data_IF_601152126912
#
_entry.id   IF_601152126912
#
_cell.length_a   1.000
_cell.length_b   1.000
_cell.length_c   1.000
_cell.angle_alpha   90.00
_cell.angle_beta   90.00
_cell.angle_gamma   90.00
#
_symmetry.space_group_name_H-M   'P 1'
#
loop_
_entity.id
_entity.type
_entity.pdbx_description
1 polymer ?
#
# COMPACT_ATOMS: atom_id res chain seq x y z
N UNK A 1 -6.92 -16.01 32.27
CA UNK A 1 -6.73 -16.67 30.62
C UNK A 1 -7.06 -15.76 29.15
N UNK A 2 -6.07 -15.42 28.69
CA UNK A 2 -7.12 -14.88 27.56
C UNK A 2 -7.58 -15.51 26.56
N UNK A 3 -8.75 -15.98 25.91
CA UNK A 3 -9.08 -16.49 25.12
C UNK A 3 -8.55 -15.70 24.13
N UNK A 4 -7.65 -16.12 23.49
CA UNK A 4 -7.42 -15.02 21.47
C UNK A 4 -8.55 -15.82 21.14
N UNK A 5 -9.49 -14.92 20.78
CA UNK A 5 -10.39 -15.03 19.80
C UNK A 5 -9.94 -15.75 18.86
N UNK A 6 -10.38 -17.14 18.16
CA UNK A 6 -9.86 -17.91 17.32
C UNK A 6 -10.68 -16.87 15.89
N UNK A 7 -9.80 -16.64 15.60
CA UNK A 7 -9.30 -15.61 14.58
C UNK A 7 -10.95 -16.23 13.45
N UNK A 8 -11.75 -15.39 12.71
CA UNK A 8 -13.03 -15.69 11.71
C UNK A 8 -12.53 -16.20 10.33
N UNK A 9 -10.89 -15.41 10.24
CA UNK A 9 -10.45 -16.19 8.56
C UNK A 9 -9.37 -17.14 9.10
N UNK A 10 -9.64 -17.89 8.07
CA UNK A 10 -8.43 -18.99 8.22
C UNK A 10 -6.85 -18.41 8.16
N UNK A 11 -5.95 -19.17 8.42
CA UNK A 11 -4.44 -18.58 8.36
C UNK A 11 -3.44 -18.10 7.19
N UNK A 12 -4.04 -19.38 6.02
CA UNK A 12 -3.46 -18.79 4.73
C UNK A 12 -3.96 -17.16 4.30
N UNK A 13 -5.11 -16.78 4.60
CA UNK A 13 -6.10 -15.67 4.04
C UNK A 13 -5.37 -14.50 5.22
N UNK A 14 -5.10 -14.88 6.57
CA UNK A 14 -4.83 -13.60 7.57
C UNK A 14 -3.34 -13.64 7.19
N UNK A 15 -2.76 -14.67 6.85
CA UNK A 15 -1.20 -14.61 6.46
C UNK A 15 -0.46 -13.87 5.33
N UNK A 16 -1.76 -14.23 3.92
CA UNK A 16 -1.50 -13.12 2.79
C UNK A 16 -2.06 -12.33 2.81
N UNK A 17 -2.92 -11.99 3.46
CA UNK A 17 -3.58 -10.39 3.99
C UNK A 17 -2.12 -9.57 4.61
N UNK A 18 -1.57 -10.37 5.66
CA UNK A 18 -0.56 -9.60 6.55
C UNK A 18 0.49 -9.61 5.71
N UNK A 19 1.12 -10.01 4.63
CA UNK A 19 2.32 -9.79 4.12
C UNK A 19 1.74 -8.77 3.10
N UNK A 20 1.00 -8.35 2.44
CA UNK A 20 0.51 -6.90 1.82
C UNK A 20 0.54 -5.74 2.17
N UNK A 21 0.00 -6.22 3.44
CA UNK A 21 0.50 -4.68 4.46
C UNK A 21 1.31 -4.39 4.82
N UNK A 22 2.26 -5.64 5.07
CA UNK A 22 3.63 -5.31 5.43
C UNK A 22 4.75 -4.72 4.72
N UNK A 23 4.77 -5.38 3.60
CA UNK A 23 5.45 -5.03 2.14
C UNK A 23 4.99 -3.74 1.59
N UNK A 24 3.55 -2.95 1.82
CA UNK A 24 3.13 -2.02 1.59
C UNK A 24 3.54 -1.00 2.28
N UNK A 25 3.87 -1.17 3.75
CA UNK A 25 4.00 -0.21 4.59
C UNK A 25 5.46 -0.13 4.49
N UNK A 26 6.63 -0.78 3.72
CA UNK A 26 7.59 -1.09 3.76
C UNK A 26 8.15 0.05 2.35
N UNK A 27 7.73 -0.31 1.50
CA UNK A 27 7.69 0.06 0.07
C UNK A 27 7.11 2.27 0.50
N UNK A 28 6.29 2.38 1.32
CA UNK A 28 5.79 3.56 1.56
C UNK A 28 6.91 4.48 2.46
N UNK A 29 7.37 3.46 3.34
CA UNK A 29 8.37 4.17 3.96
C UNK A 29 9.34 4.43 3.40
N UNK A 30 9.96 3.57 2.58
CA UNK A 30 11.26 3.47 1.67
C UNK A 30 11.32 4.83 0.63
N UNK A 31 9.80 4.98 0.18
CA UNK A 31 9.41 5.94 -0.59
C UNK A 31 9.16 7.71 -0.28
N UNK A 32 9.09 7.47 1.43
CA UNK A 32 8.77 8.50 1.84
C UNK A 32 10.64 8.94 2.35
N UNK A 33 11.22 8.57 2.63
CA UNK A 33 12.46 8.48 3.11
C UNK A 33 12.99 9.11 1.28
N UNK A 34 12.76 8.69 0.10
CA UNK A 34 13.31 9.30 -0.93
C UNK A 34 12.72 10.81 -1.33
N UNK A 35 11.58 11.15 -0.79
CA UNK A 35 10.62 11.96 -1.22
C UNK A 35 11.55 13.12 0.19
N UNK A 36 12.33 12.85 1.36
CA UNK A 36 12.91 13.72 2.38
C UNK A 36 14.51 13.95 1.90
N UNK A 37 14.95 12.78 1.50
CA UNK A 37 16.53 12.73 0.95
C UNK A 37 16.81 14.32 -0.27
N UNK A 38 15.27 14.20 -1.23
CA UNK A 38 15.21 14.93 -2.43
C UNK A 38 14.79 16.23 -2.16
N UNK A 39 14.02 16.33 -1.17
CA UNK A 39 13.49 17.60 -1.03
C UNK A 39 13.64 18.30 0.30
N UNK A 40 14.69 17.47 0.85
CA UNK A 40 14.99 17.90 2.92
C UNK A 40 13.75 17.92 3.33
N UNK A 41 13.85 18.52 5.19
CA UNK A 41 12.74 17.92 5.35
C UNK A 41 11.92 19.03 5.22
N UNK A 42 10.74 18.66 4.74
CA UNK A 42 9.65 19.01 3.76
C UNK A 42 8.22 19.44 5.00
N UNK A 43 8.24 20.84 4.70
CA UNK A 43 7.54 20.94 5.84
C UNK A 43 6.39 20.31 6.03
N UNK A 44 5.89 20.40 7.62
CA UNK A 44 5.06 19.36 8.07
C UNK A 44 3.47 19.43 7.81
N UNK A 45 3.45 21.25 7.34
CA UNK A 45 2.09 21.18 6.95
C UNK A 45 1.63 20.35 5.02
N UNK A 46 2.93 20.03 4.51
CA UNK A 46 2.60 19.63 2.80
C UNK A 46 1.26 17.88 3.18
N UNK A 47 1.56 17.48 3.98
CA UNK A 47 0.98 16.03 4.72
C UNK A 47 1.02 15.20 3.60
N UNK A 48 1.96 14.97 2.73
CA UNK A 48 2.33 14.40 1.62
C UNK A 48 2.40 12.89 2.47
N UNK A 49 2.79 12.67 3.14
CA UNK A 49 2.70 11.58 3.94
C UNK A 49 1.51 10.48 4.27
N UNK A 50 0.45 11.47 3.94
CA UNK A 50 -1.08 11.13 4.71
C UNK A 50 -1.78 9.57 3.62
N UNK A 51 -1.48 9.95 2.55
CA UNK A 51 -1.86 8.67 1.87
C UNK A 51 -0.56 8.60 0.55
N UNK A 52 -1.07 7.35 -0.09
CA UNK A 52 -0.37 6.50 -1.43
C UNK A 52 -0.35 7.65 -2.47
N UNK A 53 -1.33 8.21 -2.66
CA UNK A 53 -1.74 9.41 -3.69
C UNK A 53 -0.99 10.67 -3.55
N UNK A 54 -1.02 11.03 -1.91
CA UNK A 54 -0.13 12.09 -1.82
C UNK A 54 1.56 12.26 -1.95
N UNK A 55 1.84 10.76 -1.37
CA UNK A 55 3.06 10.24 -1.57
C UNK A 55 3.80 10.50 -3.33
N UNK A 56 3.17 9.90 -4.09
CA UNK A 56 3.26 10.08 -5.06
C UNK A 56 2.98 11.50 -5.74
N UNK A 57 2.12 12.24 -5.35
CA UNK A 57 1.94 13.18 -5.86
C UNK A 57 3.25 14.31 -5.50
N UNK A 58 3.76 13.98 -4.24
CA UNK A 58 5.45 14.52 -3.68
C UNK A 58 6.44 13.69 -4.28
N UNK A 59 6.06 13.05 -4.82
CA UNK A 59 7.21 11.96 -5.92
C UNK A 59 7.45 12.51 -6.85
N UNK A 60 6.35 12.59 -7.56
CA UNK A 60 6.34 13.49 -9.00
C UNK A 60 6.60 15.12 -9.04
N UNK A 61 6.65 16.11 -7.90
CA UNK A 61 6.90 16.93 -7.52
C UNK A 61 8.34 16.94 -7.63
N UNK A 62 9.38 16.67 -7.38
CA UNK A 62 11.01 16.18 -7.30
C UNK A 62 10.96 16.81 -8.88
N UNK A 63 10.12 16.46 -10.02
CA UNK A 63 10.81 16.75 -11.22
C UNK A 63 12.00 15.49 -11.72
N UNK A 64 12.36 14.69 -11.20
CA UNK A 64 13.22 13.53 -11.67
C UNK A 64 12.91 12.58 -11.94
N UNK A 65 13.24 12.27 -13.65
CA UNK A 65 12.48 11.43 -14.06
C UNK A 65 12.89 10.15 -13.79
N UNK A 66 13.93 9.93 -13.02
CA UNK A 66 14.59 8.40 -12.80
C UNK A 66 13.50 8.02 -11.85
N UNK A 67 12.52 8.69 -11.31
CA UNK A 67 11.44 7.93 -10.28
C UNK A 67 10.06 7.96 -10.85
N UNK A 68 10.10 8.44 -12.29
CA UNK A 68 8.82 7.99 -12.87
C UNK A 68 8.45 6.73 -12.45
N UNK A 69 8.69 5.40 -12.80
CA UNK A 69 8.85 4.31 -12.57
C UNK A 69 7.92 4.14 -11.32
N UNK A 70 8.39 4.34 -9.99
CA UNK A 70 8.19 4.49 -8.74
C UNK A 70 6.80 4.71 -8.81
N UNK A 71 7.06 6.05 -9.25
CA UNK A 71 5.50 7.08 -9.05
C UNK A 71 4.34 6.75 -9.70
N UNK A 72 4.09 5.72 -10.74
CA UNK A 72 3.90 4.94 -12.15
C UNK A 72 3.14 3.84 -10.84
N UNK A 73 3.95 3.02 -10.76
CA UNK A 73 4.15 1.45 -9.80
C UNK A 73 2.81 2.15 -8.32
N UNK A 74 3.41 2.97 -7.58
CA UNK A 74 2.67 3.54 -6.65
C UNK A 74 1.38 3.68 -6.67
N UNK A 75 1.22 4.83 -7.89
CA UNK A 75 -0.01 4.91 -8.02
C UNK A 75 -1.17 3.76 -8.60
N UNK A 76 -0.51 2.76 -9.02
CA UNK A 76 -1.19 1.30 -9.72
C UNK A 76 -1.51 0.65 -9.00
N UNK A 77 -0.20 0.34 -7.91
CA UNK A 77 -0.48 -0.19 -6.45
C UNK A 77 -1.43 0.54 -5.76
N UNK A 78 -1.60 1.49 -5.17
CA UNK A 78 -2.07 2.03 -3.89
C UNK A 78 -3.39 1.94 -4.02
N UNK A 79 -4.45 1.78 -4.98
CA UNK A 79 -5.79 1.41 -5.14
C UNK A 79 -5.89 0.05 -4.20
N UNK A 80 -4.91 -1.37 -5.17
CA UNK A 80 -5.21 -2.35 -4.20
C UNK A 80 -5.20 -2.43 -2.76
N UNK A 81 -4.09 -1.56 -2.28
CA UNK A 81 -3.89 -2.24 -1.52
C UNK A 81 -4.58 -1.28 0.03
N UNK A 82 -5.49 -0.17 -0.77
CA UNK A 82 -6.73 0.32 0.59
C UNK A 82 -7.44 -0.53 0.42
N UNK A 83 -7.78 -1.63 -0.78
CA UNK A 83 -9.08 -2.56 -0.51
C UNK A 83 -8.41 -3.31 0.07
N UNK A 84 -7.14 -4.01 0.54
CA UNK A 84 -6.88 -4.56 1.37
C UNK A 84 -6.77 -4.40 2.78
N UNK A 85 -5.94 -3.45 3.13
CA UNK A 85 -6.19 -2.41 4.44
C UNK A 85 -7.66 -1.86 5.10
N UNK A 86 -8.32 -1.76 4.00
CA UNK A 86 -10.03 -1.08 4.23
C UNK A 86 -11.02 -2.19 4.38
N UNK A 87 -10.74 -3.37 3.64
CA UNK A 87 -11.62 -4.46 3.29
C UNK A 87 -12.25 -5.12 4.52
N UNK A 88 -13.46 -5.89 4.33
CA UNK A 88 -14.02 -6.62 5.17
C UNK A 88 -13.98 -7.85 4.54
N UNK A 89 -13.14 -8.60 4.71
CA UNK A 89 -13.08 -9.97 3.88
C UNK A 89 -14.37 -11.11 3.89
N UNK A 90 -14.22 -11.71 2.97
CA UNK A 90 -15.55 -12.59 3.51
C UNK A 90 -14.76 -13.75 2.55
N UNK A 91 -15.02 -15.04 3.67
CA UNK A 91 -14.20 -16.29 3.55
C UNK A 91 -15.09 -17.30 3.09
N UNK A 92 -15.35 -18.28 2.38
CA UNK A 92 -16.57 -19.30 2.06
C UNK A 92 -15.49 -20.71 2.48
N UNK A 93 -15.74 -21.58 3.15
CA UNK A 93 -15.28 -22.84 3.33
C UNK A 93 -14.78 -23.75 2.39
N UNK A 94 -15.08 -23.50 1.27
CA UNK A 94 -14.63 -23.90 -0.45
C UNK A 94 -14.96 -23.02 -1.40
N UNK A 95 -15.23 -21.63 -1.27
CA UNK A 95 -15.39 -20.39 -2.21
C UNK A 95 -14.37 -19.56 -2.04
N UNK A 96 -15.16 -18.24 -3.16
CA UNK A 96 -14.22 -17.05 -3.40
C UNK A 96 -14.00 -16.55 -2.06
N UNK A 97 -12.95 -16.05 -2.05
CA UNK A 97 -12.90 -14.97 -0.99
C UNK A 97 -12.74 -13.59 -1.68
N UNK A 98 -13.89 -13.09 -1.33
CA UNK A 98 -14.62 -11.43 -1.68
C UNK A 98 -14.03 -10.67 -0.54
N UNK A 99 -13.24 -9.07 -1.49
CA UNK A 99 -13.09 -7.98 -0.71
C UNK A 99 -14.43 -6.78 -0.72
N UNK A 100 -14.73 -6.52 0.58
CA UNK A 100 -15.81 -5.90 0.52
C UNK A 100 -15.43 -4.17 1.06
N UNK A 101 -15.58 -3.44 0.10
CA UNK A 101 -15.06 -1.99 0.87
C UNK A 101 -16.27 -1.02 1.13
N UNK A 102 -15.96 -0.36 2.27
CA UNK A 102 -17.41 0.13 2.59
C UNK A 102 -17.07 1.75 1.85
N UNK A 103 -17.88 1.55 1.48
CA UNK A 103 -18.25 3.33 0.71
C UNK A 103 -18.15 4.31 1.70
N UNK A 104 -17.08 5.27 1.81
CA UNK A 104 -17.18 5.97 2.84
C UNK A 104 -17.76 7.69 2.05
N UNK A 105 -18.87 7.64 2.72
CA UNK A 105 -19.35 9.03 2.39
C UNK A 105 -17.81 10.29 2.85
N UNK A 106 -17.93 10.58 1.43
CA UNK A 106 -16.82 12.14 2.30
C UNK A 106 -17.94 13.50 2.42
N UNK A 107 -19.30 13.26 2.67
CA UNK A 107 -20.25 14.01 2.74
C UNK A 107 -20.37 14.45 4.70
N UNK A 108 -20.96 15.34 4.72
CA UNK A 108 -21.29 15.28 6.62
C UNK A 108 -22.56 15.04 6.67
N UNK A 109 -23.30 14.32 5.76
CA UNK A 109 -24.77 13.87 5.54
C UNK A 109 -24.22 12.63 5.90
N UNK A 110 -25.19 11.64 6.71
CA UNK A 110 -25.57 10.58 7.23
C UNK A 110 -25.96 9.62 6.04
N UNK A 111 -24.87 9.37 4.80
CA UNK A 111 -25.58 8.35 4.30
C UNK A 111 -25.46 6.70 4.81
N UNK A 112 -26.71 6.14 4.16
CA UNK A 112 -26.80 4.65 4.41
C UNK A 112 -25.49 3.80 4.10
N UNK A 113 -24.74 3.35 4.81
CA UNK A 113 -23.58 2.55 4.75
C UNK A 113 -23.87 1.41 3.66
N UNK A 114 -23.17 1.25 2.91
CA UNK A 114 -22.99 0.95 1.77
C UNK A 114 -21.58 -0.04 1.57
N UNK A 115 -21.54 -1.14 0.90
CA UNK A 115 -20.65 -1.98 0.47
C UNK A 115 -20.57 -2.38 -1.03
N UNK A 116 -19.42 -2.01 -1.65
CA UNK A 116 -18.92 -2.62 -2.69
C UNK A 116 -18.34 -3.77 -2.89
N UNK A 117 -18.45 -4.72 -3.30
CA UNK A 117 -17.90 -6.20 -3.68
C UNK A 117 -17.21 -5.22 -4.93
N UNK A 118 -15.66 -5.37 -4.92
CA UNK A 118 -15.04 -4.76 -6.03
C UNK A 118 -14.35 -6.22 -6.51
N UNK A 119 -13.83 -7.10 -6.07
CA UNK A 119 -13.42 -7.96 -6.94
C UNK A 119 -13.30 -9.66 -6.28
N UNK A 120 -13.16 -10.74 -6.70
CA UNK A 120 -12.58 -11.82 -6.28
C UNK A 120 -11.19 -11.99 -6.04
N UNK A 121 -10.52 -11.71 -4.43
CA UNK A 121 -9.40 -11.84 -4.40
C UNK A 121 -8.76 -13.23 -3.92
N UNK A 122 -7.98 -13.72 -4.60
CA UNK A 122 -7.25 -15.15 -4.05
C UNK A 122 -6.20 -15.22 -3.69
N UNK A 123 -5.90 -15.84 -2.89
CA UNK A 123 -4.43 -15.91 -2.52
C UNK A 123 -3.29 -16.05 -3.13
N UNK A 124 -3.84 -16.31 -4.18
CA UNK A 124 -2.37 -16.18 -5.60
C UNK A 124 -2.27 -14.73 -5.62
N UNK A 125 -3.18 -14.34 -6.01
CA UNK A 125 -3.08 -12.63 -6.19
C UNK A 125 -3.27 -11.53 -4.97
N UNK A 126 -2.81 -12.16 -3.71
CA UNK A 126 -2.86 -11.34 -2.71
C UNK A 126 -0.90 -11.69 -2.24
N UNK A 127 -0.59 -12.60 -2.52
CA UNK A 127 0.72 -13.12 -2.98
C UNK A 127 1.37 -12.36 -4.02
N UNK A 128 0.91 -11.99 -4.79
CA UNK A 128 1.18 -11.44 -6.10
C UNK A 128 1.45 -9.68 -5.97
N UNK A 129 0.48 -9.54 -5.34
CA UNK A 129 0.56 -7.63 -4.45
C UNK A 129 1.79 -7.67 -3.70
N UNK A 130 2.01 -8.58 -2.48
CA UNK A 130 2.78 -8.44 -1.70
C UNK A 130 4.07 -8.24 -2.00
N UNK A 131 4.40 -9.43 -3.48
CA UNK A 131 5.51 -9.51 -4.11
C UNK A 131 5.74 -8.37 -5.20
N UNK A 132 4.91 -7.80 -5.50
CA UNK A 132 4.84 -6.43 -6.43
C UNK A 132 5.19 -5.25 -5.58
N UNK A 133 4.92 -4.62 -4.35
CA UNK A 133 5.03 -4.03 -2.97
C UNK A 133 6.76 -3.88 -2.65
N UNK A 134 7.35 -5.58 -2.57
CA UNK A 134 8.76 -5.30 -2.40
C UNK A 134 9.18 -5.41 -3.41
N UNK A 135 9.24 -5.30 -4.55
CA UNK A 135 9.61 -4.67 -5.98
C UNK A 135 9.78 -3.33 -5.68
N UNK A 136 8.53 -2.50 -5.92
CA UNK A 136 8.70 -1.36 -5.62
C UNK A 136 9.70 -1.06 -4.55
N UNK A 137 9.48 -1.41 -2.93
CA UNK A 137 10.74 -0.83 -2.53
C UNK A 137 11.88 -0.85 -2.32
N UNK A 138 12.67 -2.52 -2.96
CA UNK A 138 13.88 -2.61 -3.91
C UNK A 138 14.38 -1.62 -4.39
N UNK A 139 13.60 -1.00 -5.70
CA UNK A 139 13.37 0.17 -6.58
C UNK A 139 13.76 1.60 -5.98
N UNK A 140 12.74 2.12 -4.92
CA UNK A 140 13.15 2.85 -3.69
C UNK A 140 14.10 2.83 -2.99
N UNK A 141 14.37 2.10 -2.62
CA UNK A 141 15.65 1.37 -1.73
C UNK A 141 17.35 2.22 -3.11
N UNK A 142 17.15 1.08 -3.76
CA UNK A 142 18.12 2.06 -5.06
C UNK A 142 17.93 3.67 -5.57
N UNK A 143 17.13 4.30 -4.90
CA UNK A 143 16.79 5.44 -5.18
C UNK A 143 17.38 5.90 -4.25
N UNK A 144 17.27 5.40 -3.11
CA UNK A 144 17.29 6.08 -1.70
C UNK A 144 19.45 6.16 -1.92
N UNK A 145 19.78 5.09 -1.77
CA UNK A 145 21.29 5.02 -2.11
C UNK A 145 21.85 5.38 -3.08
N UNK A 146 20.85 6.04 -4.43
CA UNK A 146 21.08 7.03 -5.44
C UNK A 146 21.60 8.49 -4.97
N UNK A 147 20.72 8.82 -4.10
CA UNK A 147 20.29 10.15 -3.04
C UNK A 147 21.43 10.52 -2.20
N UNK A 148 21.93 9.56 -1.52
CA UNK A 148 23.06 9.28 -0.51
C UNK A 148 24.11 9.43 -1.11
N UNK A 149 24.24 9.15 -2.62
CA UNK A 149 25.97 9.15 -3.65
C UNK A 149 26.36 7.98 -3.36
N UNK A 150 25.43 6.60 -2.87
CA UNK A 150 26.00 5.16 -2.76
C UNK A 150 26.36 4.32 -3.61
N UNK A 151 26.13 5.33 -5.06
CA UNK A 151 25.95 4.05 -6.08
C UNK A 151 27.53 3.79 -6.52
N UNK A 152 28.58 3.10 -6.77
CA UNK A 152 27.94 1.75 -6.97
C UNK A 152 29.26 0.89 -6.74
N UNK A 153 29.13 -0.64 -6.29
CA UNK A 153 30.12 -1.50 -6.39
C UNK A 153 30.11 -2.09 -8.13
N UNK A 154 31.07 -1.32 -8.43
CA UNK A 154 31.18 -2.25 -9.93
C UNK A 154 31.29 -3.68 -9.98
#
# INVERSE_FOLDING_TARGET
MESYQQSRYSAELAQAVGFVIVEAAAAEDTIAEVVVLRQGTVDSERHWWRSGEALAAALESIGDSTLDPITQELRRLYPERNYVVHGLWLEWPEGPISNMVRNKSTSRQPVPTSYTERTFMTLKRLSELANDFRKLEEAASSAVSRAMGLTERD
#
